data_IF_976030601723
#
_entry.id   IF_976030601723
#
_cell.length_a   1.000
_cell.length_b   1.000
_cell.length_c   1.000
_cell.angle_alpha   90.00
_cell.angle_beta   90.00
_cell.angle_gamma   90.00
#
_symmetry.space_group_name_H-M   'P 1'
#
loop_
_entity.id
_entity.type
_entity.pdbx_description
1 polymer ?
#
# COMPACT_ATOMS: atom_id res chain seq x y z
N UNK A 1 7.86 -14.65 -1.02
CA UNK A 1 7.72 -14.18 -0.55
C UNK A 1 6.63 -14.68 -1.05
N UNK A 2 4.97 -15.22 -0.19
CA UNK A 2 3.82 -15.91 -1.35
C UNK A 2 2.93 -14.74 -0.95
N UNK A 3 1.84 -15.32 -1.96
CA UNK A 3 0.45 -14.13 -1.93
C UNK A 3 -0.20 -13.69 -0.78
N UNK A 4 0.05 -14.91 0.15
CA UNK A 4 -0.72 -14.46 1.43
C UNK A 4 0.21 -13.57 2.17
N UNK A 5 1.93 -13.94 2.17
CA UNK A 5 2.58 -12.93 2.91
C UNK A 5 2.10 -11.62 2.47
N UNK A 6 2.28 -11.27 1.26
CA UNK A 6 2.38 -9.62 0.46
C UNK A 6 0.58 -9.18 1.28
N UNK A 7 0.03 -9.89 1.02
CA UNK A 7 -1.54 -9.40 1.78
C UNK A 7 -1.56 -9.22 3.07
N UNK A 8 -0.99 -10.22 3.89
CA UNK A 8 -1.09 -9.94 4.92
C UNK A 8 0.13 -9.06 5.80
N UNK A 9 0.99 -8.48 4.87
CA UNK A 9 1.99 -7.12 5.06
C UNK A 9 1.11 -5.65 4.88
N UNK A 10 0.51 -5.77 3.87
CA UNK A 10 -0.27 -4.72 3.09
C UNK A 10 -1.71 -4.89 4.26
N UNK A 11 -2.28 -5.91 4.77
CA UNK A 11 -3.27 -5.34 5.93
C UNK A 11 -2.42 -5.01 6.98
N UNK A 12 -1.28 -5.25 7.52
CA UNK A 12 -0.58 -4.37 8.65
C UNK A 12 -0.69 -3.42 8.18
N UNK A 13 -0.10 -2.80 6.99
CA UNK A 13 0.64 -1.39 6.35
C UNK A 13 -0.90 -0.73 6.64
N UNK A 14 -2.42 -1.30 6.32
CA UNK A 14 -3.51 -0.71 6.17
C UNK A 14 -4.17 -0.75 7.92
N UNK A 15 -4.26 -1.66 8.70
CA UNK A 15 -4.24 -1.23 9.83
C UNK A 15 -3.73 -0.45 10.54
N UNK A 16 -2.20 -0.43 10.14
CA UNK A 16 -1.11 1.19 11.11
C UNK A 16 -1.60 1.89 10.42
N UNK A 17 -2.03 2.70 9.28
CA UNK A 17 -2.86 3.53 8.65
C UNK A 17 -4.04 4.57 9.90
N UNK A 18 -4.94 3.14 9.49
CA UNK A 18 -6.14 3.67 9.78
C UNK A 18 -6.31 3.47 10.89
N UNK A 19 -5.87 2.79 12.25
CA UNK A 19 -6.16 2.20 13.73
C UNK A 19 -4.66 2.41 14.18
N UNK A 20 -3.47 3.01 13.96
CA UNK A 20 -2.73 3.21 14.37
C UNK A 20 -1.55 2.45 15.31
N UNK A 21 -2.06 1.31 15.23
CA UNK A 21 -1.46 -0.14 16.35
C UNK A 21 -1.23 -1.27 15.40
N UNK A 22 -0.17 -2.24 15.66
CA UNK A 22 -0.15 -3.33 15.30
C UNK A 22 -1.38 -4.54 15.16
N UNK A 23 -1.54 -4.68 13.71
CA UNK A 23 -2.07 -6.34 13.30
C UNK A 23 -1.63 -7.46 13.97
N UNK A 24 -2.30 -7.84 15.16
CA UNK A 24 -1.97 -9.09 15.73
C UNK A 24 -2.09 -10.57 14.53
N UNK A 25 -1.03 -11.49 14.71
CA UNK A 25 -0.95 -12.80 13.40
C UNK A 25 -2.89 -13.51 13.67
N UNK A 26 -3.58 -13.84 15.01
CA UNK A 26 -4.40 -14.14 14.72
C UNK A 26 -5.52 -12.97 14.58
N UNK A 27 -5.98 -11.95 14.20
CA UNK A 27 -6.54 -11.31 13.72
C UNK A 27 -6.87 -10.65 12.20
N UNK A 28 -7.87 -11.34 12.40
CA UNK A 28 -8.88 -11.01 10.92
C UNK A 28 -8.42 -9.42 10.54
N UNK A 29 -8.07 -9.13 9.54
CA UNK A 29 -8.30 -7.80 8.82
C UNK A 29 -9.40 -7.49 8.70
N UNK A 30 -10.11 -6.29 8.64
CA UNK A 30 -11.41 -5.36 8.61
C UNK A 30 -11.33 -5.02 7.45
N UNK A 31 -12.50 -4.79 6.22
CA UNK A 31 -12.79 -4.37 5.36
C UNK A 31 -12.18 -2.41 5.21
N UNK A 32 -11.75 -2.37 3.93
CA UNK A 32 -11.62 -0.95 4.04
C UNK A 32 -13.09 0.06 4.42
N UNK A 33 -14.14 -0.18 4.17
CA UNK A 33 -14.97 0.60 5.14
C UNK A 33 -14.88 0.77 6.31
N UNK A 34 -14.81 -0.56 6.84
CA UNK A 34 -15.13 -0.74 8.42
C UNK A 34 -13.14 0.31 8.95
N UNK A 35 -12.46 0.42 8.16
CA UNK A 35 -10.93 1.25 8.78
C UNK A 35 -11.62 2.60 8.53
N UNK A 36 -12.07 2.83 7.51
CA UNK A 36 -12.72 4.64 7.48
C UNK A 36 -13.61 4.54 8.64
N UNK A 37 -14.42 4.22 8.90
CA UNK A 37 -15.36 4.19 10.48
C UNK A 37 -14.74 4.56 11.20
N UNK A 38 -13.80 3.24 11.44
CA UNK A 38 -12.96 3.50 12.63
C UNK A 38 -12.01 4.65 13.00
N UNK A 39 -11.48 4.90 11.54
CA UNK A 39 -10.52 6.15 11.41
C UNK A 39 -11.27 7.63 11.57
N UNK A 40 -12.46 7.49 10.94
CA UNK A 40 -13.06 8.99 11.42
C UNK A 40 -13.29 9.00 13.04
N UNK A 41 -13.80 8.05 13.26
CA UNK A 41 -13.98 7.79 14.65
C UNK A 41 -12.30 7.82 15.99
N UNK A 42 -11.55 8.08 15.19
CA UNK A 42 -10.01 8.47 15.87
C UNK A 42 -9.97 9.58 16.64
N UNK A 43 -10.35 9.64 18.03
CA UNK A 43 -9.92 11.24 18.57
C UNK A 43 -8.75 11.31 18.95
N UNK A 44 -8.05 10.38 19.09
CA UNK A 44 -6.35 10.36 19.17
C UNK A 44 -5.38 10.02 18.11
N UNK A 45 -4.10 10.61 17.38
CA UNK A 45 -3.58 9.83 16.34
C UNK A 45 -2.05 10.52 17.02
N UNK A 46 -1.45 8.90 16.62
CA UNK A 46 0.47 9.00 16.90
C UNK A 46 1.30 9.24 14.83
N UNK A 47 1.24 9.99 14.29
CA UNK A 47 1.21 9.69 12.92
C UNK A 47 3.20 9.30 12.85
N UNK A 48 3.74 9.63 14.00
CA UNK A 48 5.30 8.76 14.17
C UNK A 48 5.08 7.48 14.24
N UNK A 49 4.36 6.97 14.96
CA UNK A 49 4.00 5.41 15.40
C UNK A 49 3.09 4.90 13.70
N UNK A 50 2.05 5.53 13.36
CA UNK A 50 1.64 5.29 11.83
C UNK A 50 2.71 4.84 10.91
N UNK A 51 3.36 5.67 10.58
CA UNK A 51 4.47 5.72 9.41
C UNK A 51 5.76 5.00 9.79
N UNK A 52 6.05 4.42 11.55
CA UNK A 52 7.03 3.36 11.75
C UNK A 52 6.08 2.47 11.70
N UNK A 53 5.19 1.86 11.56
CA UNK A 53 4.42 0.82 11.74
C UNK A 53 4.55 0.24 9.82
N UNK A 54 3.89 1.52 9.07
CA UNK A 54 3.58 1.22 7.69
C UNK A 54 4.95 0.83 7.19
N UNK A 55 6.15 1.86 7.71
CA UNK A 55 7.37 1.70 7.11
C UNK A 55 8.00 -0.45 7.38
N UNK A 56 7.63 -0.66 8.93
CA UNK A 56 8.09 -2.19 9.00
C UNK A 56 7.18 -2.98 7.83
N UNK A 57 5.87 -2.84 7.70
CA UNK A 57 5.47 -3.67 6.47
C UNK A 57 5.44 -3.18 5.51
N UNK A 58 5.76 -2.12 4.98
CA UNK A 58 5.81 -1.83 3.62
C UNK A 58 7.40 -2.51 2.59
N UNK A 59 8.35 -2.10 3.76
CA UNK A 59 9.44 -2.22 3.15
C UNK A 59 10.13 -3.35 2.43
N UNK A 60 9.43 -4.84 2.56
CA UNK A 60 9.76 -6.05 2.12
C UNK A 60 9.17 -5.76 0.56
N UNK A 61 8.42 -5.09 1.02
CA UNK A 61 7.28 -5.26 -0.38
C UNK A 61 7.63 -4.08 -1.42
N UNK A 62 8.69 -3.04 -0.82
CA UNK A 62 9.20 -1.87 -1.65
C UNK A 62 9.42 -2.36 -3.30
N UNK A 63 10.52 -3.32 -3.45
CA UNK A 63 11.11 -3.30 -4.75
C UNK A 63 9.57 -3.71 -5.67
N UNK A 64 8.98 -4.39 -4.82
CA UNK A 64 8.06 -5.38 -6.08
C UNK A 64 6.77 -4.08 -6.72
N UNK A 65 6.79 -3.17 -5.59
CA UNK A 65 5.72 -1.96 -5.70
C UNK A 65 6.47 -0.83 -7.17
N UNK A 66 7.76 -0.63 -6.58
CA UNK A 66 8.57 0.12 -7.47
C UNK A 66 8.69 -0.20 -8.79
N UNK A 67 9.25 -1.83 -9.23
CA UNK A 67 9.07 -2.69 -10.91
C UNK A 67 7.61 -2.06 -11.11
N UNK A 68 6.22 -2.23 -10.57
CA UNK A 68 5.36 -2.37 -11.22
C UNK A 68 4.79 -1.02 -11.75
N UNK A 69 5.25 0.32 -10.46
CA UNK A 69 4.62 1.61 -10.79
C UNK A 69 5.54 2.39 -11.73
N UNK A 70 6.69 1.72 -11.99
CA UNK A 70 7.73 1.71 -13.58
C UNK A 70 7.31 1.50 -14.65
N UNK A 71 6.75 0.38 -14.65
CA UNK A 71 5.93 0.02 -15.56
C UNK A 71 4.64 0.65 -16.39
N UNK A 72 3.69 0.85 -15.14
CA UNK A 72 2.94 1.32 -15.25
C UNK A 72 2.83 2.97 -15.58
N UNK A 73 3.75 3.56 -15.11
CA UNK A 73 3.98 4.95 -15.34
C UNK A 73 4.44 4.91 -16.98
N UNK A 74 5.70 4.00 -17.18
CA UNK A 74 5.85 3.96 -18.57
C UNK A 74 4.78 3.32 -19.89
N UNK A 75 4.11 3.20 -19.59
CA UNK A 75 2.67 2.54 -20.37
C UNK A 75 1.60 3.67 -20.43
N UNK A 76 1.83 4.62 -19.35
CA UNK A 76 1.39 5.79 -19.74
C UNK A 76 1.41 6.75 -20.10
N UNK A 77 3.00 6.81 -20.16
CA UNK A 77 3.74 7.88 -20.91
C UNK A 77 3.82 7.89 -22.67
N UNK A 78 3.87 6.50 -22.69
CA UNK A 78 3.52 5.75 -24.20
C UNK A 78 1.97 6.29 -24.51
N UNK A 79 0.88 6.57 -23.42
CA UNK A 79 -0.34 6.78 -23.87
C UNK A 79 -0.85 8.36 -24.07
N UNK A 80 -0.18 9.32 -22.95
CA UNK A 80 -0.78 10.26 -22.82
C UNK A 80 0.57 11.17 -23.01
N UNK A 81 2.05 10.95 -23.21
CA UNK A 81 3.06 11.61 -23.47
C UNK A 81 3.90 12.31 -22.43
N UNK A 82 2.92 12.26 -21.27
CA UNK A 82 3.42 12.84 -19.90
C UNK A 82 4.01 11.33 -18.71
N UNK A 83 5.01 11.96 -17.98
CA UNK A 83 5.15 10.42 -16.99
C UNK A 83 5.40 11.45 -15.52
N UNK A 84 4.63 10.61 -14.77
CA UNK A 84 5.21 11.04 -13.27
C UNK A 84 6.64 11.03 -12.87
N UNK A 85 6.97 12.04 -12.23
CA UNK A 85 8.67 11.87 -11.62
C UNK A 85 8.71 10.49 -10.78
N UNK A 86 9.71 9.88 -10.75
CA UNK A 86 10.09 9.00 -10.02
C UNK A 86 10.50 9.48 -8.40
N UNK A 87 9.82 8.93 -7.42
CA UNK A 87 10.55 8.98 -5.86
C UNK A 87 11.95 8.77 -5.71
N UNK A 88 12.69 9.76 -4.83
CA UNK A 88 14.36 10.06 -5.27
C UNK A 88 14.58 9.46 -4.40
N UNK A 89 13.47 8.96 -2.83
CA UNK A 89 14.42 7.70 -1.69
C UNK A 89 13.44 7.30 -1.10
N UNK A 90 13.50 6.26 -0.38
CA UNK A 90 12.72 5.37 0.25
C UNK A 90 11.48 6.21 1.20
N UNK A 91 11.73 7.31 1.42
CA UNK A 91 10.85 8.25 2.21
C UNK A 91 9.67 8.68 1.42
N UNK A 92 10.10 8.66 0.01
CA UNK A 92 9.04 9.89 -0.71
C UNK A 92 8.47 8.67 -1.33
N UNK A 93 8.88 6.99 -1.37
CA UNK A 93 8.31 5.89 -1.74
C UNK A 93 7.32 5.27 -1.12
N UNK A 94 7.50 5.48 0.66
CA UNK A 94 6.78 5.29 1.47
C UNK A 94 5.17 6.24 1.72
N UNK A 95 5.72 7.31 1.33
CA UNK A 95 4.67 8.76 0.98
C UNK A 95 3.59 8.37 -0.08
N UNK A 96 4.06 8.05 -1.31
CA UNK A 96 3.27 7.88 -2.56
C UNK A 96 2.18 6.86 -2.42
N UNK A 97 2.95 5.42 -1.49
CA UNK A 97 1.88 4.30 -0.70
C UNK A 97 1.65 4.75 0.31
N UNK A 98 1.91 5.57 1.12
CA UNK A 98 0.43 6.00 2.09
C UNK A 98 -0.28 6.98 1.63
N UNK A 99 -0.29 8.07 0.36
CA UNK A 99 -1.14 8.35 -0.39
C UNK A 99 -2.32 7.52 -1.05
N UNK A 100 -1.63 6.63 -1.57
CA UNK A 100 -2.75 5.59 -2.65
C UNK A 100 -3.58 4.81 -1.89
N UNK A 101 -2.89 4.57 0.00
CA UNK A 101 -4.16 3.86 0.83
C UNK A 101 -5.09 4.64 1.42
N UNK A 102 -4.13 5.92 1.58
CA UNK A 102 -5.72 7.05 1.73
C UNK A 102 -6.22 7.03 1.20
N UNK A 103 -6.09 7.16 -0.16
CA UNK A 103 -7.09 7.72 -1.48
C UNK A 103 -7.58 5.94 -1.17
N UNK A 104 -7.55 4.73 -0.89
CA UNK A 104 -8.55 3.61 -0.61
C UNK A 104 -9.99 3.95 -0.53
N UNK A 105 -10.99 3.67 -0.84
CA UNK A 105 -12.33 4.17 -0.07
C UNK A 105 -13.04 2.94 -0.30
N UNK A 106 -12.62 1.35 -0.72
CA UNK A 106 -13.54 0.86 -1.37
C UNK A 106 -12.86 -0.71 -0.90
N UNK A 107 -12.89 -1.62 -0.93
CA UNK A 107 -12.81 -3.25 -0.44
C UNK A 107 -11.98 -3.35 -2.07
N UNK A 108 -13.22 -3.40 -3.20
CA UNK A 108 -13.07 -3.40 -4.52
C UNK A 108 -11.05 -2.47 -4.61
N UNK A 109 -11.08 -1.31 -4.41
CA UNK A 109 -9.86 -0.72 -4.49
C UNK A 109 -8.76 -0.97 -4.06
N UNK A 110 -9.09 -1.71 -2.62
CA UNK A 110 -8.03 -1.89 -2.25
C UNK A 110 -7.84 -3.47 -2.65
N UNK A 111 -8.24 -4.35 -3.18
CA UNK A 111 -7.81 -5.54 -4.03
C UNK A 111 -7.18 -4.93 -5.56
N UNK A 112 -7.47 -3.98 -5.87
CA UNK A 112 -6.49 -3.31 -6.88
C UNK A 112 -5.62 -2.98 -6.35
N UNK A 113 -5.05 -2.14 -5.14
CA UNK A 113 -3.89 -2.06 -4.89
C UNK A 113 -2.69 -2.86 -4.71
N UNK A 114 -3.44 -4.13 -3.67
CA UNK A 114 -2.86 -5.06 -3.59
C UNK A 114 -2.31 -5.72 -4.84
N UNK A 115 -2.76 -5.79 -5.83
CA UNK A 115 -2.45 -6.57 -6.88
C UNK A 115 -1.26 -5.92 -7.87
N UNK A 116 -1.09 -4.56 -7.54
CA UNK A 116 0.50 -3.22 -7.51
C UNK A 116 1.60 -4.53 -6.70
N UNK A 117 1.46 -4.45 -6.22
CA UNK A 117 2.76 -5.63 -5.03
C UNK A 117 2.70 -7.12 -5.43
N UNK A 118 2.30 -7.45 -6.26
CA UNK A 118 1.86 -8.92 -6.90
C UNK A 118 3.24 -8.96 -7.76
N UNK A 119 3.90 -10.16 -7.80
CA UNK A 119 4.66 -9.83 -8.70
C UNK A 119 4.36 -10.34 -9.82
N UNK A 120 4.03 -9.70 -11.28
CA UNK A 120 3.69 -9.92 -12.84
C UNK A 120 3.96 -11.16 -13.08
N UNK A 121 3.24 -12.01 -12.91
CA UNK A 121 4.20 -13.37 -13.96
C UNK A 121 4.61 -12.66 -15.38
N UNK A 122 6.04 -12.71 -15.47
CA UNK A 122 6.12 -13.01 -17.00
C UNK A 122 5.76 -14.06 -17.19
N UNK A 123 4.50 -14.55 -18.06
CA UNK A 123 4.11 -15.52 -18.61
C UNK A 123 3.23 -14.46 -20.10
N UNK A 124 4.65 -14.30 -20.91
CA UNK A 124 3.99 -14.07 -22.11
C UNK A 124 5.47 -13.88 -23.05
N UNK A 125 6.52 -14.28 -23.09
CA UNK A 125 7.17 -14.56 -24.27
C UNK A 125 6.85 -16.05 -25.30
#
# INVERSE_FOLDING_TARGET
MTEQDIRRLLDQARHAIFLGEELLAETPALTQEDYLDQYEARTERNPLREKELLRQAITPLLATYQHTWKMDNAAAALMTGDSLPEPEDETEWLMEIYDEMMNTDTEEEWEQLIGRFMPRSDKEA
#
